data_IF_896066104928
#
_entry.id   IF_896066104928
#
_cell.length_a   1.000
_cell.length_b   1.000
_cell.length_c   1.000
_cell.angle_alpha   90.00
_cell.angle_beta   90.00
_cell.angle_gamma   90.00
#
_symmetry.space_group_name_H-M   'P 1'
#
loop_
_entity.id
_entity.type
_entity.pdbx_description
1 polymer ?
#
# COMPACT_ATOMS: atom_id res chain seq x y z
N UNK A 1 -6.11 -68.55 23.06
CA UNK A 1 -7.00 -67.65 22.84
C UNK A 1 -6.86 -66.32 21.95
N UNK A 2 -7.48 -65.77 20.57
CA UNK A 2 -7.44 -65.12 19.31
C UNK A 2 -6.00 -64.08 19.75
N UNK A 3 -5.67 -64.09 18.40
CA UNK A 3 -4.29 -63.06 18.05
C UNK A 3 -5.06 -61.86 18.07
N UNK A 4 -3.70 -60.70 18.60
CA UNK A 4 -3.97 -58.95 18.69
C UNK A 4 -3.41 -58.49 17.16
N UNK A 5 -4.68 -57.84 16.53
CA UNK A 5 -5.04 -57.55 14.94
C UNK A 5 -4.57 -55.86 15.58
N UNK A 6 -3.19 -55.69 14.62
CA UNK A 6 -2.48 -54.19 14.56
C UNK A 6 -3.62 -53.89 13.34
N UNK A 7 -4.57 -52.28 13.89
CA UNK A 7 -4.85 -51.32 13.18
C UNK A 7 -3.97 -50.75 12.40
N UNK A 8 -3.64 -50.85 10.88
CA UNK A 8 -3.17 -49.37 10.31
C UNK A 8 -4.20 -48.29 10.30
N UNK A 9 -3.97 -47.32 10.85
CA UNK A 9 -4.74 -45.98 10.34
C UNK A 9 -3.89 -45.36 9.28
N UNK A 10 -4.86 -45.66 8.31
CA UNK A 10 -3.90 -44.59 7.16
C UNK A 10 -4.94 -43.07 7.42
N UNK A 11 -3.67 -42.20 7.18
CA UNK A 11 -3.22 -40.61 7.43
C UNK A 11 -3.95 -40.27 6.04
N UNK A 12 -5.27 -39.89 6.31
CA UNK A 12 -5.82 -39.32 4.81
C UNK A 12 -5.09 -38.32 4.48
N UNK A 13 -4.53 -37.69 3.77
CA UNK A 13 -3.95 -36.43 3.39
C UNK A 13 -4.87 -35.78 2.56
N UNK A 14 -5.86 -35.21 3.14
CA UNK A 14 -7.16 -34.32 2.60
C UNK A 14 -6.14 -32.82 2.38
N UNK A 15 -5.83 -33.26 1.12
CA UNK A 15 -5.77 -32.29 0.28
C UNK A 15 -7.14 -30.51 0.36
N UNK A 16 -6.88 -30.16 1.24
CA UNK A 16 -7.64 -28.97 0.97
C UNK A 16 -6.74 -28.32 0.02
N UNK A 17 -6.85 -28.24 -1.31
CA UNK A 17 -6.54 -27.05 -2.25
C UNK A 17 -7.21 -26.44 -1.36
N UNK A 18 -6.75 -25.20 -0.98
CA UNK A 18 -7.08 -24.21 -0.64
C UNK A 18 -7.42 -23.12 -1.90
N UNK A 19 -8.42 -23.22 -2.27
CA UNK A 19 -9.21 -22.08 -3.24
C UNK A 19 -9.08 -20.70 -2.56
N UNK A 20 -7.43 -20.12 -2.77
CA UNK A 20 -7.11 -19.21 -2.53
C UNK A 20 -7.86 -18.06 -3.90
N UNK A 21 -8.78 -18.40 -4.86
CA UNK A 21 -9.68 -18.08 -5.65
C UNK A 21 -10.59 -16.96 -5.52
N UNK A 22 -11.31 -17.05 -4.54
CA UNK A 22 -12.46 -16.50 -4.32
C UNK A 22 -12.51 -15.34 -3.00
N UNK A 23 -10.99 -14.74 -2.45
CA UNK A 23 -10.98 -14.33 -0.96
C UNK A 23 -11.45 -12.94 -1.19
N UNK A 24 -13.24 -12.74 -0.54
CA UNK A 24 -14.35 -11.52 -0.10
C UNK A 24 -13.15 -10.15 -0.06
N UNK A 25 -13.15 -9.94 -1.43
CA UNK A 25 -12.83 -8.14 -1.50
C UNK A 25 -13.59 -7.09 -1.37
N UNK A 26 -13.46 -6.66 -0.07
CA UNK A 26 -14.31 -5.38 0.64
C UNK A 26 -13.62 -4.61 -0.61
N UNK A 27 -15.02 -3.81 -1.46
CA UNK A 27 -14.95 -2.79 -2.28
C UNK A 27 -14.43 -1.63 -1.55
N UNK A 28 -14.97 -1.77 -0.16
CA UNK A 28 -14.53 -0.48 0.79
C UNK A 28 -12.76 -0.37 0.38
N UNK A 29 -12.18 -1.48 0.55
CA UNK A 29 -10.85 -1.70 1.25
C UNK A 29 -10.13 -1.33 -0.06
N UNK A 30 -9.18 -0.31 -0.26
CA UNK A 30 -7.91 0.16 -1.38
C UNK A 30 -7.09 -0.75 -1.33
N UNK A 31 -6.40 -1.12 -0.55
CA UNK A 31 -5.02 -2.23 -0.05
C UNK A 31 -5.07 -2.51 1.07
N UNK A 32 -4.46 -3.59 1.64
CA UNK A 32 -4.13 -3.86 2.83
C UNK A 32 -2.48 -4.48 2.55
N UNK A 33 -1.59 -3.83 3.74
CA UNK A 33 -0.20 -4.15 3.86
C UNK A 33 0.18 -4.39 5.13
N UNK A 34 0.84 -6.22 5.22
CA UNK A 34 0.50 -6.58 6.22
C UNK A 34 -0.96 -6.74 7.10
N UNK A 35 -0.94 -6.54 8.13
CA UNK A 35 -2.47 -6.08 8.79
C UNK A 35 -3.00 -5.15 8.49
N UNK A 36 -2.36 -4.21 8.23
CA UNK A 36 -3.08 -2.93 8.02
C UNK A 36 -3.89 -2.45 6.91
N UNK A 37 -5.22 -2.16 7.11
CA UNK A 37 -5.88 -1.83 5.90
C UNK A 37 -6.08 -0.66 5.43
N UNK A 38 -6.23 -0.13 4.76
CA UNK A 38 -6.50 1.36 3.97
C UNK A 38 -8.17 1.29 3.08
N UNK A 39 -8.53 2.54 3.40
CA UNK A 39 -10.07 2.36 2.92
C UNK A 39 -9.89 3.30 1.60
N UNK A 40 -10.41 3.19 0.60
CA UNK A 40 -11.10 3.69 -0.67
C UNK A 40 -11.93 4.97 -0.30
N UNK A 41 -12.23 5.27 1.26
CA UNK A 41 -12.63 6.68 1.11
C UNK A 41 -11.20 7.22 1.69
N UNK A 42 -10.35 7.06 2.17
CA UNK A 42 -9.12 7.71 2.77
C UNK A 42 -8.35 8.15 1.39
N UNK A 43 -8.54 7.17 0.27
CA UNK A 43 -7.99 7.18 -0.86
C UNK A 43 -8.19 8.56 -1.77
N UNK A 44 -10.01 8.22 -1.75
CA UNK A 44 -10.31 9.43 -2.13
C UNK A 44 -10.76 10.56 -1.96
N UNK A 45 -10.77 10.99 -0.72
CA UNK A 45 -10.27 12.43 0.20
C UNK A 45 -9.23 13.19 0.01
N UNK A 46 -8.07 12.01 -0.37
CA UNK A 46 -6.62 12.63 -0.50
C UNK A 46 -6.30 12.87 -1.92
N UNK A 47 -6.65 12.07 -2.75
CA UNK A 47 -6.90 12.25 -4.03
C UNK A 47 -8.37 13.77 -4.59
N UNK A 48 -8.96 14.24 -4.04
CA UNK A 48 -9.72 15.43 -4.28
C UNK A 48 -9.09 16.38 -3.88
N UNK A 49 -8.37 16.33 -2.33
CA UNK A 49 -7.63 17.27 -1.87
C UNK A 49 -6.43 17.74 -3.06
N UNK A 50 -5.71 16.56 -3.99
CA UNK A 50 -4.67 17.20 -4.58
C UNK A 50 -5.27 17.29 -5.66
N UNK A 51 -6.92 17.13 -6.11
CA UNK A 51 -7.00 17.70 -7.08
C UNK A 51 -7.52 19.03 -7.46
N UNK A 52 -8.24 19.39 -6.45
CA UNK A 52 -8.47 20.83 -6.22
C UNK A 52 -7.30 21.34 -5.56
N UNK A 53 -5.91 21.64 -5.62
CA UNK A 53 -4.63 22.09 -5.85
C UNK A 53 -4.23 21.66 -6.98
N UNK A 54 -4.32 21.20 -7.68
CA UNK A 54 -3.69 21.11 -8.99
C UNK A 54 -4.19 20.69 -10.57
N UNK A 55 -4.84 22.24 -10.64
CA UNK A 55 -5.62 22.37 -11.20
C UNK A 55 -5.16 22.13 -13.03
N UNK A 56 -3.85 22.19 -13.45
CA UNK A 56 -3.34 21.21 -14.54
C UNK A 56 -3.69 20.21 -14.55
N UNK A 57 -3.44 19.19 -13.71
CA UNK A 57 -3.20 17.54 -13.61
C UNK A 57 -4.96 17.14 -13.19
N UNK A 58 -4.84 15.60 -13.56
CA UNK A 58 -5.90 14.79 -13.79
C UNK A 58 -6.70 14.82 -12.95
N UNK A 59 -7.99 15.23 -13.24
CA UNK A 59 -9.46 14.92 -12.27
C UNK A 59 -8.72 14.06 -11.07
N UNK A 60 -9.98 14.09 -9.92
CA UNK A 60 -9.71 13.64 -8.33
C UNK A 60 -9.27 12.17 -8.63
N UNK A 61 -10.50 11.24 -9.92
CA UNK A 61 -10.21 9.90 -10.22
C UNK A 61 -8.91 9.39 -10.61
N UNK A 62 -7.97 10.33 -11.63
CA UNK A 62 -6.77 9.96 -11.84
C UNK A 62 -5.63 9.78 -10.78
N UNK A 63 -5.89 10.64 -9.81
CA UNK A 63 -5.37 10.62 -8.58
C UNK A 63 -5.21 9.39 -7.37
N UNK A 64 -6.21 8.88 -7.45
CA UNK A 64 -6.44 7.80 -6.58
C UNK A 64 -5.30 6.53 -6.54
N UNK A 65 -4.99 6.06 -8.13
CA UNK A 65 -3.73 4.83 -7.58
C UNK A 65 -2.57 5.75 -7.83
N UNK A 66 -1.84 6.72 -7.79
CA UNK A 66 -1.13 7.29 -7.77
C UNK A 66 -1.08 7.36 -5.60
N UNK A 67 -2.25 7.77 -5.53
CA UNK A 67 -2.83 7.90 -4.03
C UNK A 67 -2.46 6.47 -3.13
N UNK A 68 -2.37 5.08 -3.73
CA UNK A 68 -2.37 4.10 -3.29
C UNK A 68 -0.95 3.40 -3.17
N UNK A 69 -0.70 4.26 -4.21
CA UNK A 69 0.91 3.49 -4.37
C UNK A 69 1.75 4.19 -3.14
N UNK A 70 1.75 5.54 -2.94
CA UNK A 70 2.41 6.25 -2.02
C UNK A 70 1.89 5.50 -0.85
N UNK A 71 0.62 5.51 -0.40
CA UNK A 71 0.37 5.16 0.78
C UNK A 71 0.76 3.47 1.00
N UNK A 72 1.02 2.69 0.47
CA UNK A 72 1.57 1.21 0.17
C UNK A 72 2.64 1.16 0.63
N UNK A 73 3.42 2.43 -0.07
CA UNK A 73 4.98 2.35 0.13
C UNK A 73 5.35 3.07 1.36
N UNK A 74 4.98 4.34 1.88
CA UNK A 74 4.85 4.82 3.43
C UNK A 74 4.49 3.55 4.65
N UNK A 75 3.54 2.52 4.08
CA UNK A 75 3.46 1.94 5.19
C UNK A 75 4.25 0.58 5.07
N UNK A 76 4.69 0.03 4.35
CA UNK A 76 6.45 -0.55 4.82
C UNK A 76 7.05 0.31 4.95
N UNK A 77 7.45 1.81 4.70
CA UNK A 77 8.48 2.14 5.16
C UNK A 77 8.54 2.60 6.84
N UNK A 78 6.90 2.90 7.13
CA UNK A 78 6.69 2.35 8.69
C UNK A 78 7.54 1.58 9.22
N UNK A 79 7.60 -0.21 8.49
CA UNK A 79 7.93 -1.09 9.10
C UNK A 79 9.67 -1.08 8.83
N UNK A 80 9.88 -0.13 8.26
CA UNK A 80 11.04 -0.30 8.28
C UNK A 80 11.69 0.51 9.20
N UNK A 81 11.26 1.57 9.13
CA UNK A 81 11.93 2.76 10.19
C UNK A 81 11.76 2.11 12.18
N UNK A 82 10.39 1.38 12.05
CA UNK A 82 10.30 0.70 13.20
C UNK A 82 11.39 -0.38 13.56
N UNK A 83 11.55 -1.54 12.20
CA UNK A 83 12.84 -2.43 12.78
C UNK A 83 14.11 -1.43 12.72
N UNK A 84 14.65 -0.65 12.37
CA UNK A 84 15.66 0.29 12.06
C UNK A 84 15.87 0.91 13.30
N UNK A 85 14.62 0.84 14.28
CA UNK A 85 14.49 2.12 15.42
C UNK A 85 14.96 3.43 15.23
N UNK A 86 14.37 4.01 13.90
CA UNK A 86 14.27 5.27 13.36
C UNK A 86 13.19 6.51 13.43
N UNK A 87 13.38 7.43 14.22
CA UNK A 87 12.42 8.44 14.42
C UNK A 87 12.39 9.70 13.43
N UNK A 88 11.40 9.68 12.20
CA UNK A 88 11.55 11.20 11.59
C UNK A 88 10.85 12.15 12.26
N UNK A 89 11.62 12.98 12.27
CA UNK A 89 11.14 14.50 13.43
C UNK A 89 9.93 15.36 12.61
N UNK A 90 9.49 16.34 13.30
CA UNK A 90 8.64 17.19 13.18
C UNK A 90 9.53 18.19 11.29
N UNK A 91 10.28 18.66 12.36
CA UNK A 91 11.42 19.62 11.77
C UNK A 91 11.94 18.99 9.87
N UNK A 92 12.24 17.38 10.37
CA UNK A 92 12.54 16.85 8.86
C UNK A 92 11.60 17.16 7.87
N UNK A 93 10.38 16.92 8.40
CA UNK A 93 8.76 16.97 7.66
C UNK A 93 8.60 17.87 7.16
N UNK A 94 9.10 19.21 7.84
CA UNK A 94 8.96 20.63 7.21
C UNK A 94 9.74 20.90 6.38
N UNK A 95 10.79 19.88 5.77
CA UNK A 95 11.73 20.29 5.11
C UNK A 95 11.51 19.45 3.58
N UNK A 96 10.80 18.74 3.50
CA UNK A 96 10.26 18.07 2.23
C UNK A 96 8.75 19.12 2.00
N UNK A 97 7.85 19.20 2.99
CA UNK A 97 7.00 20.18 2.70
C UNK A 97 7.12 21.89 2.12
N UNK A 98 8.13 22.53 2.32
CA UNK A 98 8.97 23.28 1.71
C UNK A 98 9.66 23.30 0.70
N UNK A 99 9.92 22.00 0.19
CA UNK A 99 10.67 21.87 -1.30
C UNK A 99 9.56 21.72 -1.85
N UNK A 100 8.15 22.34 -1.69
CA UNK A 100 7.62 22.18 -2.83
C UNK A 100 6.07 22.98 -2.57
N UNK A 101 5.37 23.99 -3.05
CA UNK A 101 3.87 24.80 -2.91
C UNK A 101 3.07 23.79 -2.29
N UNK A 102 2.81 23.05 -3.79
CA UNK A 102 1.86 22.39 -3.83
C UNK A 102 1.97 21.09 -2.15
N UNK A 103 3.11 20.66 -1.66
CA UNK A 103 3.12 19.85 -0.83
C UNK A 103 2.90 20.84 0.52
N UNK A 104 3.57 22.30 0.25
CA UNK A 104 2.88 22.88 1.74
C UNK A 104 1.80 22.96 1.82
N UNK A 105 0.74 23.17 0.63
CA UNK A 105 -0.56 23.17 0.82
C UNK A 105 -1.24 21.68 1.35
N UNK A 106 -1.16 20.56 0.62
CA UNK A 106 -1.26 19.46 1.12
C UNK A 106 -1.09 19.16 2.85
N UNK A 107 0.01 19.86 3.08
CA UNK A 107 0.27 19.48 4.44
C UNK A 107 -0.31 20.09 5.59
N UNK A 108 -1.16 21.17 5.41
CA UNK A 108 -2.06 21.91 5.97
C UNK A 108 -3.67 21.54 5.87
N UNK A 109 -3.87 20.94 4.57
CA UNK A 109 -5.46 20.30 4.67
C UNK A 109 -5.45 19.37 5.61
N UNK A 110 -6.56 19.52 6.38
CA UNK A 110 -6.75 18.72 7.59
C UNK A 110 -6.84 16.68 7.14
N UNK A 111 -7.52 16.33 5.48
CA UNK A 111 -7.87 15.08 4.93
C UNK A 111 -6.99 15.08 4.20
N UNK A 112 -5.56 15.77 4.33
CA UNK A 112 -4.41 15.15 3.57
C UNK A 112 -3.19 14.68 4.24
N UNK A 113 -3.35 15.55 5.16
CA UNK A 113 -2.27 15.53 6.53
C UNK A 113 -1.87 14.32 6.88
N UNK A 114 -2.57 13.74 7.16
CA UNK A 114 -1.53 12.43 7.76
C UNK A 114 -0.91 11.33 6.67
N UNK A 115 -1.58 11.66 5.22
CA UNK A 115 -0.53 10.99 3.94
C UNK A 115 0.52 11.86 4.11
N UNK A 116 0.15 13.42 4.07
CA UNK A 116 1.61 14.20 4.05
C UNK A 116 2.72 13.76 5.07
N UNK A 117 2.35 13.38 6.03
CA UNK A 117 3.28 13.17 6.95
C UNK A 117 3.89 11.98 6.93
N UNK A 118 3.41 10.80 6.37
CA UNK A 118 3.90 9.24 5.71
C UNK A 118 4.49 9.67 4.43
N UNK A 119 3.87 10.45 3.56
CA UNK A 119 5.11 10.40 2.18
C UNK A 119 6.30 11.23 2.49
N UNK A 120 6.27 12.18 3.51
CA UNK A 120 7.38 12.78 3.98
C UNK A 120 8.06 12.04 4.56
N UNK A 121 7.77 11.17 5.62
CA UNK A 121 8.85 10.15 6.05
C UNK A 121 9.12 8.82 5.02
N UNK A 122 8.21 9.05 3.76
CA UNK A 122 8.73 7.67 3.03
C UNK A 122 9.43 8.72 2.14
N UNK A 123 9.46 9.68 2.06
CA UNK A 123 10.54 10.51 0.73
C UNK A 123 12.16 10.32 1.64
N UNK A 124 12.05 10.94 3.02
CA UNK A 124 13.37 11.09 4.14
C UNK A 124 13.88 10.01 4.23
N UNK A 125 13.36 8.69 4.32
CA UNK A 125 13.70 7.45 4.30
C UNK A 125 14.29 7.04 3.24
N UNK A 126 13.73 6.92 2.24
CA UNK A 126 14.09 6.71 0.51
C UNK A 126 15.62 7.43 0.18
N UNK A 127 15.21 8.60 0.70
CA UNK A 127 16.83 8.99 0.79
C UNK A 127 17.99 9.29 1.43
N UNK A 128 18.04 8.23 2.52
CA UNK A 128 18.56 7.80 3.41
C UNK A 128 19.22 7.01 2.49
N UNK A 129 20.77 6.39 2.12
CA UNK A 129 21.16 5.39 1.53
C UNK A 129 21.09 3.60 2.27
N UNK A 130 21.18 3.81 3.67
CA UNK A 130 21.14 2.83 4.34
C UNK A 130 19.62 2.39 4.70
N UNK A 131 18.74 3.22 4.63
CA UNK A 131 17.27 3.03 4.62
C UNK A 131 16.15 2.70 3.55
N UNK A 132 16.84 3.15 2.58
CA UNK A 132 16.31 2.53 1.40
C UNK A 132 16.89 1.25 0.69
N UNK A 133 18.44 1.10 1.21
CA UNK A 133 18.56 -1.04 0.99
C UNK A 133 18.26 -1.90 1.94
N UNK A 134 17.63 -0.93 3.24
CA UNK A 134 16.72 -2.12 4.24
C UNK A 134 15.42 -2.04 3.33
N UNK A 135 14.79 -1.02 3.05
CA UNK A 135 13.75 -1.15 2.14
C UNK A 135 13.88 -2.02 1.34
N UNK A 136 14.65 -1.54 0.31
CA UNK A 136 14.53 -2.72 -0.87
C UNK A 136 14.73 -4.22 -0.47
N UNK A 137 15.32 -4.96 0.86
CA UNK A 137 15.12 -6.30 1.28
C UNK A 137 13.85 -6.27 2.15
N UNK A 138 13.10 -5.23 2.90
CA UNK A 138 11.80 -5.83 3.58
C UNK A 138 11.05 -5.81 2.67
N UNK A 139 10.60 -4.67 1.35
CA UNK A 139 9.31 -4.37 0.65
C UNK A 139 8.97 -5.69 -0.13
N UNK A 140 9.72 -6.53 -0.56
CA UNK A 140 9.02 -7.60 -1.33
C UNK A 140 9.09 -8.66 -0.36
N UNK A 141 8.83 -9.06 0.91
CA UNK A 141 8.77 -9.74 1.76
C UNK A 141 7.29 -9.42 2.24
N UNK A 142 7.17 -8.10 2.13
CA UNK A 142 5.59 -7.58 2.81
C UNK A 142 4.25 -8.02 1.94
N UNK A 143 3.43 -9.18 2.69
CA UNK A 143 1.87 -8.93 1.67
C UNK A 143 1.67 -7.74 1.21
N UNK A 144 1.18 -7.99 0.49
CA UNK A 144 0.49 -6.51 -0.11
C UNK A 144 -0.53 -7.15 -0.84
N UNK A 145 -1.93 -6.55 -0.60
CA UNK A 145 -3.41 -6.78 -2.01
C UNK A 145 -3.50 -5.51 -1.79
N UNK A 146 -4.40 -5.21 -3.63
CA UNK A 146 -4.40 -3.97 -3.80
C UNK A 146 -6.04 -4.43 -4.54
N UNK A 147 -6.79 -3.64 -4.31
CA UNK A 147 -8.12 -3.67 -4.70
C UNK A 147 -7.91 -3.46 -6.26
N UNK A 148 -8.51 -4.18 -7.12
CA UNK A 148 -8.09 -4.30 -8.70
C UNK A 148 -8.55 -2.87 -9.13
N UNK A 149 -9.12 -2.38 -8.99
CA UNK A 149 -9.82 -0.78 -9.42
C UNK A 149 -8.34 0.04 -9.57
N UNK A 150 -7.87 -0.22 -8.91
CA UNK A 150 -6.36 0.97 -8.61
C UNK A 150 -5.01 0.05 -9.33
N UNK A 151 -5.53 -1.07 -10.00
CA UNK A 151 -4.15 -1.83 -10.29
C UNK A 151 -3.83 -3.26 -9.58
N UNK A 152 -2.68 -3.83 -9.55
CA UNK A 152 -2.10 -5.05 -9.44
C UNK A 152 -0.74 -4.50 -8.87
N UNK A 153 -0.57 -5.06 -7.57
CA UNK A 153 0.79 -4.72 -6.92
C UNK A 153 1.86 -5.91 -7.41
N UNK A 154 2.87 -5.44 -8.17
CA UNK A 154 3.95 -5.72 -8.47
C UNK A 154 4.81 -5.76 -7.18
N UNK A 155 5.53 -6.86 -6.15
CA UNK A 155 6.39 -7.04 -4.98
C UNK A 155 7.79 -6.78 -5.39
N UNK A 156 8.16 -7.04 -7.16
CA UNK A 156 9.67 -7.03 -7.48
C UNK A 156 9.73 -5.64 -7.92
N UNK A 157 8.75 -4.78 -7.96
CA UNK A 157 9.59 -3.41 -8.46
C UNK A 157 8.95 -2.69 -7.50
N UNK A 158 7.54 -2.88 -6.92
CA UNK A 158 7.71 -2.25 -5.62
C UNK A 158 7.01 -1.25 -5.84
N UNK A 159 5.41 -1.43 -6.78
CA UNK A 159 4.86 -0.58 -7.85
C UNK A 159 3.62 -1.20 -7.95
N UNK A 160 2.59 -0.27 -8.25
CA UNK A 160 1.25 -0.77 -8.65
C UNK A 160 1.57 -0.45 -10.57
N UNK A 161 1.48 -1.84 -11.10
CA UNK A 161 1.01 -1.95 -12.49
C UNK A 161 -0.50 -2.39 -12.74
N UNK A 162 -0.68 -2.46 -14.18
CA UNK A 162 -1.71 -2.35 -15.20
C UNK A 162 -2.83 -1.08 -14.84
N UNK A 163 -3.45 -1.40 -15.66
CA UNK A 163 -4.13 0.08 -16.40
C UNK A 163 -6.17 0.13 -15.26
N UNK A 164 -5.86 1.58 -14.72
CA UNK A 164 -6.85 1.89 -13.59
C UNK A 164 -8.30 1.81 -14.72
N UNK A 165 -8.88 1.12 -14.16
CA UNK A 165 -10.70 1.41 -14.88
C UNK A 165 -10.62 0.20 -15.71
N UNK A 166 -11.69 -0.52 -15.61
CA UNK A 166 -12.19 -1.44 -16.46
C UNK A 166 -12.97 -1.27 -17.38
N UNK A 167 -13.21 0.36 -17.30
CA UNK A 167 -14.34 1.27 -18.32
C UNK A 167 -13.76 1.87 -19.49
N UNK A 168 -12.08 2.03 -19.50
CA UNK A 168 -11.16 2.43 -20.44
C UNK A 168 -11.18 1.68 -21.62
N UNK A 169 -11.53 0.16 -21.32
CA UNK A 169 -11.17 -1.04 -22.55
C UNK A 169 -12.38 -0.99 -23.42
N UNK A 170 -13.61 -0.53 -23.01
CA UNK A 170 -14.64 -0.44 -23.56
C UNK A 170 -15.42 0.57 -24.62
N UNK A 171 -14.16 1.67 -24.90
CA UNK A 171 -14.64 2.81 -26.15
C UNK A 171 -14.23 3.01 -26.66
N UNK A 172 -12.58 2.75 -26.58
CA UNK A 172 -11.40 2.27 -27.88
C UNK A 172 -11.57 1.76 -29.19
#
# INVERSE_FOLDING_TARGET
MKKTAVKLVALVVTGLLLLSGCGKTNPNIAATVGSEQVSVATVDAVAKVIAANSPESPNWGGWRAPVVQVIVVSRIGAMVKQQAGITITDIQRQQVYSSNALYAALAKDPASKAFMSDFADATLMLNDSNLAALFAQVAPTVPVTVNPVFGEWDPAKVALTGETGSLSKTLS
#
